data_IF_099686816283
#
_entry.id   IF_099686816283
#
_cell.length_a   1.000
_cell.length_b   1.000
_cell.length_c   1.000
_cell.angle_alpha   90.00
_cell.angle_beta   90.00
_cell.angle_gamma   90.00
#
_symmetry.space_group_name_H-M   'P 1'
#
loop_
_entity.id
_entity.type
_entity.pdbx_description
1 polymer ?
#
# COMPACT_ATOMS: atom_id res chain seq x y z
N UNK A 1 17.67 8.43 14.13
CA UNK A 1 16.53 7.87 13.54
C UNK A 1 15.59 7.32 14.76
N UNK A 2 16.72 7.18 16.01
CA UNK A 2 15.73 7.03 17.00
C UNK A 2 14.27 8.20 17.47
N UNK A 3 15.05 9.40 17.40
CA UNK A 3 14.42 10.62 18.06
C UNK A 3 12.73 10.60 16.84
N UNK A 4 13.24 10.51 15.33
CA UNK A 4 11.86 10.23 14.56
C UNK A 4 11.00 9.57 14.48
N UNK A 5 11.62 8.61 15.27
CA UNK A 5 10.45 6.98 15.33
C UNK A 5 10.07 7.30 16.53
N UNK A 6 9.99 8.22 17.85
CA UNK A 6 9.37 8.44 18.69
C UNK A 6 8.47 9.24 18.22
N UNK A 7 8.61 10.59 17.58
CA UNK A 7 8.16 11.47 16.92
C UNK A 7 7.06 11.67 16.47
N UNK A 8 6.94 10.18 14.84
CA UNK A 8 6.38 9.83 14.22
C UNK A 8 5.16 8.57 15.49
N UNK A 9 5.21 8.57 16.68
CA UNK A 9 4.54 7.60 17.41
C UNK A 9 4.86 5.74 16.84
N UNK A 10 5.90 5.70 16.88
CA UNK A 10 6.32 4.30 16.22
C UNK A 10 5.94 3.44 17.49
N UNK A 11 5.80 2.38 18.08
CA UNK A 11 5.45 1.71 19.66
C UNK A 11 6.66 0.83 19.25
N UNK A 12 7.48 0.62 20.65
CA UNK A 12 8.26 -0.23 21.64
C UNK A 12 8.36 -1.64 20.58
N UNK A 13 7.28 -1.73 19.61
CA UNK A 13 7.11 -3.21 19.33
C UNK A 13 7.94 -2.94 17.67
N UNK A 14 7.85 -1.84 17.31
CA UNK A 14 8.49 -1.44 15.88
C UNK A 14 10.37 -2.11 15.81
N UNK A 15 10.16 -2.73 14.79
CA UNK A 15 11.69 -2.64 14.59
C UNK A 15 12.48 -1.33 13.49
N UNK A 16 13.55 -1.09 14.28
CA UNK A 16 14.61 0.13 13.11
C UNK A 16 15.49 -0.65 12.93
N UNK A 17 15.06 -0.92 11.27
CA UNK A 17 16.49 -1.80 10.79
C UNK A 17 17.69 -0.95 10.12
N UNK A 18 18.89 -1.36 10.36
CA UNK A 18 20.16 -0.60 9.30
C UNK A 18 20.06 -1.05 8.28
N UNK A 19 19.97 0.32 6.98
CA UNK A 19 19.88 -0.29 5.63
C UNK A 19 21.56 0.01 5.00
N UNK A 20 22.16 -1.55 4.99
CA UNK A 20 23.56 -1.75 5.04
C UNK A 20 23.82 -1.94 3.56
N UNK A 21 23.48 -0.66 2.47
CA UNK A 21 24.06 -0.94 1.09
C UNK A 21 24.32 0.47 0.05
N UNK A 22 24.74 1.59 1.20
CA UNK A 22 25.91 2.31 0.51
C UNK A 22 27.21 1.96 0.59
N UNK A 23 27.85 2.49 -0.55
CA UNK A 23 29.20 2.45 -1.46
C UNK A 23 30.13 2.62 -0.08
N UNK A 24 29.72 3.76 1.32
CA UNK A 24 30.86 4.04 2.04
C UNK A 24 31.61 2.52 2.80
N UNK A 25 30.54 1.57 3.01
CA UNK A 25 30.59 0.04 3.67
C UNK A 25 31.76 -0.89 2.98
N UNK A 26 31.87 -0.32 1.88
CA UNK A 26 32.60 -1.17 0.29
C UNK A 26 33.99 -1.01 0.75
N UNK A 27 34.15 0.35 1.49
CA UNK A 27 35.70 0.89 1.72
C UNK A 27 36.01 0.63 3.25
N UNK A 28 35.24 -0.15 4.04
CA UNK A 28 35.78 -0.73 5.17
C UNK A 28 35.74 -2.28 5.49
N UNK A 29 36.57 -2.49 6.18
CA UNK A 29 36.63 -3.91 6.96
C UNK A 29 35.22 -4.49 7.28
N UNK A 30 34.79 -5.97 7.24
CA UNK A 30 33.57 -6.69 7.65
C UNK A 30 33.60 -6.00 9.32
N UNK A 31 34.94 -6.20 10.29
CA UNK A 31 34.87 -5.72 11.46
C UNK A 31 34.51 -4.60 11.89
N UNK A 32 35.13 -3.44 11.08
CA UNK A 32 34.39 -2.08 11.08
C UNK A 32 33.22 -1.93 11.10
N UNK A 33 32.50 -2.93 9.62
CA UNK A 33 30.98 -2.48 9.68
C UNK A 33 29.98 -3.05 10.70
N UNK A 34 30.89 -4.27 11.25
CA UNK A 34 29.40 -5.09 12.09
C UNK A 34 29.89 -4.21 13.43
N UNK A 35 30.97 -3.64 13.59
CA UNK A 35 31.35 -2.67 14.62
C UNK A 35 29.77 -1.58 14.97
N UNK A 36 29.70 -0.87 13.96
CA UNK A 36 29.03 0.30 13.51
C UNK A 36 27.75 -0.06 13.68
N UNK A 37 27.49 -1.10 13.14
CA UNK A 37 26.24 -2.07 13.13
C UNK A 37 25.74 -1.95 14.84
N UNK A 38 26.75 -3.05 15.65
CA UNK A 38 26.76 -3.26 16.98
C UNK A 38 26.27 -1.82 17.77
N UNK A 39 27.10 -0.95 17.05
CA UNK A 39 26.73 0.06 18.24
C UNK A 39 25.37 1.34 17.93
N UNK A 40 24.89 0.93 16.67
CA UNK A 40 23.46 1.42 16.02
C UNK A 40 22.41 0.43 16.99
N UNK A 41 22.08 -0.86 17.34
CA UNK A 41 21.77 -1.89 17.64
C UNK A 41 21.66 -0.96 19.15
N UNK A 42 22.79 -0.82 19.81
CA UNK A 42 22.68 -0.69 21.47
C UNK A 42 22.20 0.79 20.98
N UNK A 43 22.09 1.66 20.85
CA UNK A 43 21.52 3.19 20.56
C UNK A 43 20.01 2.50 20.07
N UNK A 44 19.78 1.75 19.14
CA UNK A 44 17.98 1.62 19.48
C UNK A 44 17.79 0.97 20.23
N UNK A 45 18.45 -0.30 20.97
CA UNK A 45 17.82 -1.23 22.19
C UNK A 45 17.89 -0.46 23.34
N UNK A 46 18.75 0.10 23.69
CA UNK A 46 18.59 1.15 24.87
C UNK A 46 17.41 2.40 24.65
N UNK A 47 16.92 2.53 23.43
CA UNK A 47 15.15 3.03 23.33
C UNK A 47 14.40 2.67 23.75
N UNK A 48 14.60 1.46 23.97
CA UNK A 48 13.34 0.51 23.87
C UNK A 48 12.88 -0.41 22.36
N UNK A 49 13.38 0.18 21.32
CA UNK A 49 13.06 -0.48 20.30
C UNK A 49 13.49 -2.00 19.71
N UNK A 50 13.45 -2.53 19.16
CA UNK A 50 14.39 -4.01 18.19
C UNK A 50 14.53 -3.34 16.65
N UNK A 51 15.65 -4.23 17.01
CA UNK A 51 16.52 -3.67 15.74
C UNK A 51 17.18 -4.97 14.76
N UNK A 52 17.04 -4.59 13.16
CA UNK A 52 17.61 -5.65 12.84
C UNK A 52 18.72 -4.63 11.33
N UNK A 53 19.18 -5.78 10.86
CA UNK A 53 20.07 -5.51 9.71
C UNK A 53 19.65 -5.83 8.11
N UNK A 54 19.29 -5.20 7.43
CA UNK A 54 18.44 -4.88 5.82
C UNK A 54 20.40 -5.16 4.84
N UNK A 55 20.57 -5.89 4.08
CA UNK A 55 20.96 -6.12 3.62
C UNK A 55 21.39 -6.81 2.11
N UNK A 56 21.99 -6.48 1.15
CA UNK A 56 21.96 -7.43 0.02
C UNK A 56 22.65 -8.62 0.45
N UNK A 57 22.12 -9.81 -0.42
CA UNK A 57 22.45 -11.53 -0.48
C UNK A 57 23.75 -11.50 -0.79
N UNK A 58 24.47 -9.94 -1.62
CA UNK A 58 26.13 -10.42 -2.11
C UNK A 58 26.43 -9.87 -0.89
N UNK A 59 26.30 -9.15 0.15
CA UNK A 59 27.17 -8.56 1.02
C UNK A 59 27.17 -9.39 1.99
N UNK A 60 26.79 -10.54 2.25
CA UNK A 60 26.95 -11.56 3.16
C UNK A 60 28.30 -11.77 3.15
N UNK A 61 28.95 -11.82 4.39
CA UNK A 61 30.46 -12.51 4.43
C UNK A 61 31.30 -11.40 3.67
N UNK A 62 31.11 -10.76 3.07
CA UNK A 62 32.10 -9.61 1.66
C UNK A 62 32.30 -8.67 2.59
N UNK A 63 31.38 -7.83 3.72
CA UNK A 63 31.14 -6.72 3.48
C UNK A 63 30.18 -6.54 5.07
N UNK A 64 29.70 -7.51 5.11
CA UNK A 64 29.18 -7.35 7.19
C UNK A 64 28.89 -9.00 7.30
N UNK A 65 28.78 -8.97 8.51
CA UNK A 65 28.26 -10.52 9.09
C UNK A 65 26.61 -9.71 9.93
N UNK A 66 26.12 -11.07 8.69
CA UNK A 66 24.47 -11.05 9.64
C UNK A 66 24.40 -12.52 10.19
N UNK A 67 24.02 -12.66 11.47
CA UNK A 67 23.93 -14.19 12.09
C UNK A 67 22.47 -14.30 11.69
N UNK A 68 22.71 -15.85 11.91
CA UNK A 68 21.19 -16.65 11.69
C UNK A 68 20.54 -16.13 12.54
N UNK A 69 18.75 -16.12 12.04
CA UNK A 69 17.78 -15.86 13.00
C UNK A 69 17.53 -14.42 13.46
N UNK A 70 18.72 -13.31 12.47
CA UNK A 70 18.25 -12.04 12.36
C UNK A 70 17.94 -11.72 11.01
N UNK A 71 17.80 -10.79 10.90
CA UNK A 71 17.97 -10.21 8.81
C UNK A 71 17.32 -9.97 8.15
N UNK A 72 17.14 -8.49 7.66
CA UNK A 72 15.87 -8.91 6.07
C UNK A 72 16.61 -8.92 5.19
N UNK A 73 17.29 -9.90 3.81
CA UNK A 73 17.78 -10.37 3.02
C UNK A 73 17.55 -9.74 1.83
N UNK A 74 18.25 -9.20 0.78
CA UNK A 74 17.64 -8.61 -0.30
C UNK A 74 18.15 -9.79 -1.90
N UNK A 75 17.54 -10.53 -1.86
CA UNK A 75 18.23 -11.29 -3.19
C UNK A 75 17.12 -11.62 -4.43
N UNK A 76 16.71 -10.96 -5.82
CA UNK A 76 15.76 -10.36 -6.58
C UNK A 76 16.11 -11.96 -7.94
N UNK A 77 15.78 -12.76 -7.74
CA UNK A 77 15.21 -14.12 -8.67
C UNK A 77 14.50 -13.38 -9.66
N UNK A 78 15.07 -13.69 -11.36
CA UNK A 78 14.23 -13.25 -12.03
C UNK A 78 12.47 -14.20 -12.09
N UNK A 79 12.76 -15.33 -11.43
CA UNK A 79 11.60 -16.16 -11.51
C UNK A 79 11.84 -16.39 -9.67
N UNK A 80 10.92 -16.73 -9.36
CA UNK A 80 10.39 -17.09 -7.59
C UNK A 80 10.07 -18.65 -7.57
N UNK A 81 11.13 -19.61 -7.70
CA UNK A 81 10.21 -20.82 -7.71
C UNK A 81 10.97 -22.12 -6.30
N UNK A 82 11.15 -20.87 -5.69
CA UNK A 82 11.62 -21.50 -4.08
C UNK A 82 12.06 -20.98 -2.91
N UNK A 83 11.47 -20.82 -1.83
CA UNK A 83 12.39 -19.98 -0.85
C UNK A 83 13.64 -20.03 -0.53
N UNK A 84 14.05 -18.71 0.17
CA UNK A 84 15.32 -18.43 -0.37
C UNK A 84 16.08 -18.08 1.21
N UNK A 85 17.26 -17.69 1.96
CA UNK A 85 17.36 -17.15 3.05
C UNK A 85 16.54 -17.69 4.28
N UNK A 86 15.93 -19.06 4.11
CA UNK A 86 14.99 -18.84 5.28
C UNK A 86 15.38 -19.59 6.96
N UNK A 87 16.67 -19.26 7.18
CA UNK A 87 17.33 -19.38 8.11
C UNK A 87 17.69 -17.63 8.65
N UNK A 88 16.60 -16.79 7.97
CA UNK A 88 17.00 -15.03 8.40
C UNK A 88 15.46 -14.74 8.85
N UNK A 89 14.83 -13.60 9.18
CA UNK A 89 13.89 -13.35 9.33
C UNK A 89 13.09 -12.95 8.24
N UNK A 90 13.76 -12.45 7.23
CA UNK A 90 12.92 -12.60 5.91
C UNK A 90 13.93 -12.19 4.84
N UNK A 91 13.02 -12.50 3.60
CA UNK A 91 13.58 -12.46 2.09
C UNK A 91 13.24 -11.10 1.48
N UNK A 92 13.46 -9.86 0.94
CA UNK A 92 13.20 -9.49 -0.14
C UNK A 92 13.47 -10.22 -1.38
N UNK A 93 12.67 -10.44 -1.95
CA UNK A 93 12.19 -11.47 -3.68
C UNK A 93 11.89 -10.68 -4.51
N UNK A 94 12.18 -9.17 -4.30
CA UNK A 94 11.17 -8.66 -5.87
C UNK A 94 11.35 -7.36 -5.25
N UNK A 95 11.87 -5.86 -6.28
CA UNK A 95 11.49 -4.43 -6.19
C UNK A 95 10.46 -4.28 -6.96
N UNK A 96 9.83 -5.23 -7.83
CA UNK A 96 8.79 -4.53 -8.77
C UNK A 96 8.12 -5.35 -8.81
N UNK A 97 7.00 -5.60 -7.54
CA UNK A 97 5.98 -6.26 -7.36
C UNK A 97 4.89 -4.96 -7.81
N UNK A 98 3.94 -5.27 -8.27
CA UNK A 98 2.71 -4.67 -8.73
C UNK A 98 1.75 -5.23 -8.22
N UNK A 99 0.90 -4.14 -7.04
CA UNK A 99 -0.56 -4.36 -6.61
C UNK A 99 -1.45 -3.78 -6.70
N UNK A 100 -2.84 -4.56 -7.09
CA UNK A 100 -3.76 -4.15 -7.88
C UNK A 100 -4.22 -2.88 -7.17
N UNK A 101 -4.99 -1.78 -7.53
CA UNK A 101 -5.38 -0.69 -7.36
C UNK A 101 -4.33 0.31 -6.51
N UNK A 102 -3.38 0.17 -6.64
CA UNK A 102 -1.80 1.12 -6.10
C UNK A 102 -0.91 0.88 -7.41
N UNK A 103 -0.89 2.32 -7.65
CA UNK A 103 0.23 2.35 -8.96
C UNK A 103 1.93 2.64 -8.43
N UNK A 104 2.68 2.14 -8.93
CA UNK A 104 4.25 1.53 -8.48
C UNK A 104 4.64 0.43 -8.79
N UNK A 105 5.84 0.44 -8.29
CA UNK A 105 6.37 -1.05 -8.15
C UNK A 105 7.05 -0.92 -6.29
N UNK A 106 6.71 -2.31 -5.56
CA UNK A 106 6.93 -2.34 -4.87
C UNK A 106 7.32 -3.38 -4.31
N UNK A 107 8.72 -3.30 -3.49
CA UNK A 107 9.18 -4.33 -2.71
C UNK A 107 8.48 -5.33 -1.59
N UNK A 108 8.66 -6.30 -1.96
CA UNK A 108 7.69 -7.68 -1.53
C UNK A 108 8.88 -8.61 -0.76
N UNK A 109 8.19 -9.27 0.53
CA UNK A 109 9.25 -10.02 1.33
C UNK A 109 8.69 -10.96 1.85
N UNK A 110 9.53 -11.59 2.01
CA UNK A 110 8.58 -13.18 2.53
C UNK A 110 9.31 -13.23 3.94
N UNK A 111 8.15 -12.85 5.06
CA UNK A 111 8.67 -13.51 6.38
C UNK A 111 8.84 -14.89 7.19
N UNK A 112 9.81 -15.01 7.62
CA UNK A 112 10.18 -16.42 7.64
C UNK A 112 9.44 -16.44 9.49
N UNK A 113 10.12 -15.27 10.32
CA UNK A 113 10.01 -15.26 11.57
C UNK A 113 8.35 -14.20 11.85
N UNK A 114 7.85 -14.14 12.91
CA UNK A 114 7.01 -13.49 13.54
C UNK A 114 8.13 -12.19 14.24
N UNK A 115 8.94 -11.72 13.67
CA UNK A 115 10.10 -10.86 14.04
C UNK A 115 9.51 -9.22 13.96
N UNK A 116 9.21 -9.13 12.53
CA UNK A 116 8.69 -7.97 12.33
C UNK A 116 6.96 -7.75 12.43
N UNK A 117 6.11 -8.79 12.84
CA UNK A 117 4.91 -8.54 13.31
C UNK A 117 5.25 -8.20 14.61
N UNK A 118 5.75 -7.79 15.91
CA UNK A 118 5.54 -8.24 17.22
C UNK A 118 5.45 -9.52 17.60
N UNK A 119 5.54 -10.02 17.31
CA UNK A 119 5.10 -11.32 17.93
C UNK A 119 3.66 -12.38 17.39
N UNK A 120 2.93 -11.47 16.88
CA UNK A 120 1.39 -11.50 16.11
C UNK A 120 2.21 -12.63 15.03
N UNK A 121 1.07 -13.83 14.66
CA UNK A 121 1.29 -14.98 13.85
C UNK A 121 1.59 -14.20 12.00
N UNK A 122 2.65 -13.95 11.73
CA UNK A 122 2.93 -13.85 10.32
C UNK A 122 2.21 -14.46 9.27
N UNK A 123 1.13 -15.87 9.47
CA UNK A 123 0.85 -16.25 8.52
C UNK A 123 -1.08 -15.99 8.99
N UNK A 124 -1.61 -14.95 9.93
CA UNK A 124 -2.65 -15.00 9.79
C UNK A 124 -3.76 -14.28 9.01
N UNK A 125 -3.16 -13.60 8.03
CA UNK A 125 -3.35 -13.29 7.16
C UNK A 125 -3.33 -13.94 5.50
N UNK A 126 -1.97 -14.07 5.44
CA UNK A 126 -1.62 -15.13 4.18
C UNK A 126 -0.71 -16.20 4.49
N UNK A 127 -1.03 -17.56 4.53
CA UNK A 127 -0.05 -18.23 4.95
C UNK A 127 1.35 -18.28 3.99
N UNK A 128 2.15 -18.82 4.33
CA UNK A 128 3.87 -19.35 3.69
C UNK A 128 3.36 -20.35 2.70
N UNK A 129 1.88 -20.85 2.85
CA UNK A 129 2.71 -21.92 1.77
C UNK A 129 3.49 -21.71 0.23
N UNK A 130 4.31 -21.62 0.33
CA UNK A 130 5.28 -21.42 -0.99
C UNK A 130 5.16 -20.03 -1.27
N UNK A 131 6.59 -19.15 -1.85
CA UNK A 131 6.25 -17.60 -1.98
C UNK A 131 5.96 -17.89 -3.44
N UNK A 132 6.30 -18.70 -4.02
CA UNK A 132 5.52 -18.99 -5.49
C UNK A 132 4.20 -19.22 -5.74
N UNK A 133 3.12 -19.15 -4.61
CA UNK A 133 2.17 -19.35 -4.44
C UNK A 133 1.17 -17.85 -4.71
N UNK A 134 1.81 -17.06 -4.47
CA UNK A 134 1.07 -15.33 -4.62
C UNK A 134 0.06 -15.54 -5.82
N UNK A 135 -1.39 -16.56 -5.66
CA UNK A 135 -2.17 -16.50 -6.29
C UNK A 135 -2.61 -14.87 -6.02
N UNK A 136 -2.54 -13.93 -7.56
CA UNK A 136 -3.26 -12.98 -7.75
C UNK A 136 -4.64 -13.21 -6.66
N UNK A 137 -4.80 -12.11 -5.73
CA UNK A 137 -6.18 -12.59 -4.96
C UNK A 137 -7.21 -12.45 -5.99
N UNK A 138 -7.58 -12.48 -7.23
CA UNK A 138 -8.47 -12.03 -8.65
C UNK A 138 -9.50 -12.26 -7.73
N UNK A 139 -9.89 -10.55 -7.28
CA UNK A 139 -11.22 -9.96 -7.02
C UNK A 139 -12.20 -10.85 -6.23
N UNK A 140 -11.81 -10.94 -4.73
CA UNK A 140 -12.60 -11.01 -3.86
C UNK A 140 -13.07 -9.36 -3.12
N UNK A 141 -14.41 -8.79 -3.59
CA UNK A 141 -14.32 -7.37 -3.34
C UNK A 141 -14.57 -7.61 -2.13
N UNK A 142 -13.54 -7.25 -1.18
CA UNK A 142 -13.99 -6.72 0.17
C UNK A 142 -14.80 -5.23 0.29
N UNK A 143 -15.61 -5.18 0.17
CA UNK A 143 -16.45 -4.33 0.48
C UNK A 143 -16.24 -3.09 1.42
N UNK A 144 -15.32 -2.25 0.92
CA UNK A 144 -14.45 -1.38 1.52
C UNK A 144 -15.76 -0.27 1.24
N UNK A 145 -16.16 0.11 2.63
CA UNK A 145 -17.11 1.03 2.55
C UNK A 145 -16.46 2.50 2.65
N UNK A 146 -16.87 3.08 2.25
CA UNK A 146 -16.14 4.56 2.42
C UNK A 146 -17.20 5.67 2.96
N UNK A 147 -16.44 6.48 3.80
CA UNK A 147 -17.58 7.14 4.62
C UNK A 147 -18.49 8.04 4.01
N UNK A 148 -19.32 8.18 4.56
CA UNK A 148 -20.67 8.81 3.80
C UNK A 148 -20.60 10.12 4.49
N UNK A 149 -20.06 11.26 4.01
CA UNK A 149 -19.72 12.32 4.55
C UNK A 149 -19.72 13.23 3.89
N UNK A 150 -20.67 13.43 2.39
CA UNK A 150 -21.00 14.22 1.46
C UNK A 150 -19.92 14.78 0.51
N UNK A 151 -18.62 14.52 0.98
CA UNK A 151 -17.81 15.20 -0.07
C UNK A 151 -17.37 13.96 -1.23
N UNK A 152 -17.58 14.77 -2.52
CA UNK A 152 -16.79 13.95 -3.24
C UNK A 152 -14.87 14.08 -3.51
N UNK A 153 -14.25 13.06 -2.33
CA UNK A 153 -13.05 13.14 -2.46
C UNK A 153 -12.48 12.06 -3.70
N UNK A 154 -11.09 11.39 -3.34
CA UNK A 154 -10.37 10.45 -3.72
C UNK A 154 -10.96 9.35 -3.61
N UNK A 155 -11.58 9.05 -2.62
CA UNK A 155 -12.22 7.45 -1.76
C UNK A 155 -13.38 7.32 -2.31
N UNK A 156 -14.36 8.54 -2.26
CA UNK A 156 -15.34 8.42 -3.79
C UNK A 156 -15.14 8.12 -5.00
N UNK A 157 -14.24 8.88 -5.52
CA UNK A 157 -14.04 8.67 -7.22
C UNK A 157 -13.48 7.38 -7.50
N UNK A 158 -12.68 6.26 -6.54
CA UNK A 158 -11.55 5.09 -6.82
C UNK A 158 -12.99 4.16 -6.71
N UNK A 159 -13.86 4.21 -5.51
CA UNK A 159 -15.35 3.30 -5.45
C UNK A 159 -15.63 3.52 -6.73
N UNK A 160 -16.18 4.31 -7.22
CA UNK A 160 -17.16 4.58 -8.70
C UNK A 160 -16.23 4.21 -9.66
N UNK A 161 -14.68 4.37 -9.52
CA UNK A 161 -13.94 3.48 -10.79
C UNK A 161 -14.07 1.91 -10.83
N UNK A 162 -14.38 1.53 -9.73
CA UNK A 162 -14.18 0.19 -9.38
C UNK A 162 -15.42 -0.45 -9.33
N UNK A 163 -16.73 0.28 -9.40
CA UNK A 163 -17.68 -0.15 -9.48
C UNK A 163 -18.20 -0.01 -10.95
N UNK A 164 -18.15 0.89 -11.71
CA UNK A 164 -18.11 0.75 -13.18
C UNK A 164 -17.12 0.08 -14.34
N UNK A 165 -16.14 -0.85 -13.26
CA UNK A 165 -15.21 -1.41 -14.18
C UNK A 165 -14.01 -0.51 -15.12
N UNK A 166 -13.48 -0.06 -14.39
CA UNK A 166 -12.63 1.65 -15.06
C UNK A 166 -11.37 0.52 -15.45
N UNK A 167 -10.82 0.69 -16.14
CA UNK A 167 -9.12 0.60 -17.16
C UNK A 167 -8.63 1.12 -15.39
N UNK A 168 -8.47 2.32 -15.51
CA UNK A 168 -8.14 3.48 -14.34
C UNK A 168 -8.50 3.97 -13.19
N UNK A 169 -8.01 2.95 -12.22
CA UNK A 169 -9.23 3.06 -10.90
C UNK A 169 -7.71 3.73 -9.57
N UNK A 170 -7.70 5.09 -10.00
CA UNK A 170 -6.98 6.30 -9.29
C UNK A 170 -7.24 6.93 -8.19
N UNK A 171 -8.74 7.00 -8.05
CA UNK A 171 -9.43 7.83 -7.22
C UNK A 171 -8.89 9.62 -8.15
N UNK A 172 -9.10 9.50 -9.24
CA UNK A 172 -8.58 11.15 -9.42
C UNK A 172 -9.73 11.46 -11.04
N UNK A 173 -10.01 12.48 -10.86
CA UNK A 173 -11.20 12.88 -12.21
C UNK A 173 -10.15 13.92 -12.89
N UNK A 174 -9.58 13.36 -14.10
CA UNK A 174 -9.07 14.30 -15.02
C UNK A 174 -10.17 15.09 -15.73
N UNK A 175 -9.63 15.89 -16.60
CA UNK A 175 -10.39 16.91 -17.61
C UNK A 175 -9.45 16.45 -18.81
N UNK A 176 -10.64 15.98 -20.26
CA UNK A 176 -11.33 15.35 -19.65
C UNK A 176 -11.43 13.77 -19.02
N UNK A 177 -12.62 13.86 -18.33
CA UNK A 177 -12.79 12.28 -17.73
C UNK A 177 -13.49 11.09 -18.37
N UNK A 178 -12.91 10.27 -18.31
CA UNK A 178 -13.07 8.91 -18.76
C UNK A 178 -14.70 8.62 -17.63
N UNK A 179 -14.28 8.68 -16.74
CA UNK A 179 -15.13 8.47 -15.75
C UNK A 179 -16.71 9.26 -15.88
N UNK A 180 -16.29 10.41 -15.78
CA UNK A 180 -17.28 11.68 -15.84
C UNK A 180 -17.79 11.44 -17.53
N UNK A 181 -17.71 10.59 -18.55
CA UNK A 181 -18.39 10.06 -19.79
C UNK A 181 -19.13 8.78 -19.50
N UNK A 182 -18.70 7.60 -18.28
CA UNK A 182 -19.55 7.17 -18.35
C UNK A 182 -20.26 7.29 -17.62
N UNK A 183 -20.53 7.71 -16.36
CA UNK A 183 -21.49 8.29 -15.52
C UNK A 183 -22.67 9.09 -16.35
N UNK A 184 -22.12 9.92 -17.60
CA UNK A 184 -23.00 10.86 -18.51
C UNK A 184 -23.65 9.91 -19.31
N UNK A 185 -23.21 9.07 -19.78
CA UNK A 185 -23.66 7.54 -20.78
C UNK A 185 -24.70 6.86 -19.73
N UNK A 186 -24.55 6.63 -18.65
CA UNK A 186 -25.54 6.28 -17.66
C UNK A 186 -26.46 7.16 -17.76
N UNK A 187 -26.47 8.62 -17.24
CA UNK A 187 -27.23 9.68 -17.00
C UNK A 187 -28.26 10.03 -18.53
N UNK A 188 -27.77 9.41 -19.74
CA UNK A 188 -28.45 10.09 -20.84
C UNK A 188 -28.11 11.32 -21.25
N UNK A 189 -27.01 11.68 -20.62
CA UNK A 189 -26.73 13.40 -21.35
C UNK A 189 -25.87 12.88 -22.21
N UNK A 190 -25.17 14.49 -22.84
CA UNK A 190 -23.70 14.43 -23.55
C UNK A 190 -22.17 14.03 -22.74
N UNK A 191 -21.88 12.98 -23.54
CA UNK A 191 -20.77 12.58 -22.80
C UNK A 191 -19.38 13.60 -23.30
N UNK A 192 -19.51 14.71 -22.47
CA UNK A 192 -18.34 15.65 -22.94
C UNK A 192 -16.98 15.19 -21.83
N UNK A 193 -17.69 14.70 -20.93
CA UNK A 193 -16.07 14.05 -19.87
C UNK A 193 -16.29 15.03 -18.84
N UNK A 194 -16.97 16.24 -18.34
CA UNK A 194 -17.03 17.20 -17.95
C UNK A 194 -18.05 17.52 -16.82
N UNK A 195 -17.57 17.65 -15.30
CA UNK A 195 -18.84 17.64 -14.34
C UNK A 195 -19.20 19.16 -14.40
N UNK A 196 -19.82 19.23 -15.26
CA UNK A 196 -20.95 20.48 -15.33
C UNK A 196 -22.55 20.40 -14.98
N UNK A 197 -23.04 21.83 -15.14
CA UNK A 197 -24.46 21.90 -14.12
C UNK A 197 -25.00 20.73 -14.70
N UNK A 198 -25.39 20.90 -16.14
CA UNK A 198 -26.33 19.49 -16.43
C UNK A 198 -26.22 17.93 -16.34
N UNK A 199 -25.05 18.01 -16.37
CA UNK A 199 -24.61 16.53 -15.53
C UNK A 199 -24.99 16.31 -14.24
N UNK A 200 -24.87 17.52 -13.43
CA UNK A 200 -24.84 17.44 -11.95
C UNK A 200 -26.33 17.48 -11.87
N UNK A 201 -27.17 17.83 -12.24
CA UNK A 201 -28.80 17.99 -12.15
C UNK A 201 -29.21 16.73 -12.65
N UNK A 202 -28.79 16.19 -13.67
CA UNK A 202 -29.25 14.80 -13.46
C UNK A 202 -29.25 13.52 -12.57
N UNK A 203 -27.67 13.83 -12.28
CA UNK A 203 -27.30 12.99 -11.11
C UNK A 203 -28.17 13.39 -9.66
N UNK A 204 -28.51 14.19 -9.55
CA UNK A 204 -29.63 14.87 -8.63
C UNK A 204 -30.83 14.19 -8.84
N UNK A 205 -31.25 14.60 -9.34
CA UNK A 205 -32.94 14.22 -10.11
C UNK A 205 -32.81 12.16 -9.55
N UNK A 206 -32.05 11.47 -10.54
CA UNK A 206 -32.06 10.30 -10.47
C UNK A 206 -31.55 9.70 -8.64
N UNK A 207 -30.74 10.40 -8.09
CA UNK A 207 -30.73 10.33 -6.64
C UNK A 207 -32.00 10.54 -5.56
N UNK A 208 -32.99 11.56 -6.42
CA UNK A 208 -34.15 11.93 -5.55
C UNK A 208 -33.70 13.15 -4.33
N UNK A 209 -32.43 13.86 -4.92
CA UNK A 209 -31.84 14.72 -3.86
C UNK A 209 -32.12 16.37 -4.45
N UNK A 210 -32.12 17.65 -3.49
CA UNK A 210 -32.45 18.70 -4.22
C UNK A 210 -31.50 19.19 -5.84
N UNK A 211 -32.32 19.60 -6.86
CA UNK A 211 -31.90 19.87 -7.67
C UNK A 211 -31.24 21.20 -8.19
N UNK A 212 -30.29 21.39 -7.88
CA UNK A 212 -29.49 23.06 -7.44
C UNK A 212 -28.18 23.26 -8.61
N UNK A 213 -27.40 22.03 -9.33
CA UNK A 213 -26.83 21.62 -10.20
C UNK A 213 -25.61 22.23 -9.98
N UNK A 214 -25.17 22.24 -8.59
CA UNK A 214 -23.91 22.41 -7.94
C UNK A 214 -23.91 20.79 -6.95
N UNK A 215 -22.17 20.87 -6.59
CA UNK A 215 -22.18 19.89 -6.04
C UNK A 215 -21.38 20.66 -4.32
N UNK A 216 -22.06 20.89 -3.56
CA UNK A 216 -21.72 21.88 -2.08
C UNK A 216 -20.18 21.68 -1.58
N UNK A 217 -19.54 22.03 -1.75
CA UNK A 217 -18.08 21.96 -1.25
C UNK A 217 -18.14 21.36 0.35
N UNK A 218 -18.68 22.00 1.40
CA UNK A 218 -18.97 21.04 2.61
C UNK A 218 -19.70 20.06 2.84
N UNK A 219 -20.70 19.80 2.21
CA UNK A 219 -21.22 18.91 2.40
C UNK A 219 -22.87 18.41 1.10
N UNK A 220 -22.84 17.21 0.32
CA UNK A 220 -23.64 17.26 -0.50
C UNK A 220 -24.77 16.31 -0.18
N UNK A 221 -26.21 16.79 -0.03
CA UNK A 221 -27.02 15.47 -0.23
C UNK A 221 -26.62 14.30 -1.74
N UNK A 222 -26.44 14.72 -2.71
CA UNK A 222 -26.19 13.64 -3.90
C UNK A 222 -24.68 13.34 -3.85
N UNK A 223 -23.96 14.06 -3.29
CA UNK A 223 -22.75 12.92 -2.74
C UNK A 223 -22.77 11.98 -2.15
N UNK A 224 -23.64 12.08 -0.87
CA UNK A 224 -23.53 11.03 0.17
C UNK A 224 -24.94 10.00 0.18
N UNK A 225 -25.78 10.60 -0.76
CA UNK A 225 -26.73 9.66 -1.75
C UNK A 225 -25.86 8.12 -2.33
N UNK A 226 -25.15 9.03 -3.29
CA UNK A 226 -24.35 8.21 -4.18
C UNK A 226 -23.48 7.16 -3.20
N UNK A 227 -22.69 7.47 -2.10
CA UNK A 227 -21.90 6.77 -1.27
C UNK A 227 -22.56 5.78 -0.65
N UNK A 228 -23.42 5.83 -0.34
CA UNK A 228 -24.81 4.99 0.28
C UNK A 228 -24.64 3.61 -0.35
N UNK A 229 -24.86 4.13 -1.89
CA UNK A 229 -25.64 3.25 -3.40
C UNK A 229 -24.30 2.43 -3.36
N UNK A 230 -22.86 3.61 -3.54
CA UNK A 230 -21.62 2.93 -3.53
C UNK A 230 -21.08 1.63 -2.61
N UNK A 231 -22.03 1.78 -0.90
CA UNK A 231 -21.33 0.88 -0.25
C UNK A 231 -22.10 -0.20 -0.17
N UNK A 232 -23.49 0.27 -0.86
CA UNK A 232 -24.35 -0.93 -0.73
C UNK A 232 -23.92 -1.83 -2.80
N UNK A 233 -23.12 -1.23 -2.78
CA UNK A 233 -21.98 -2.68 -4.38
C UNK A 233 -22.95 -2.06 -5.66
N UNK A 234 -24.16 -1.14 -5.65
CA UNK A 234 -25.14 -0.64 -6.36
C UNK A 234 -24.34 0.35 -7.60
N UNK A 235 -24.59 0.42 -8.96
CA UNK A 235 -24.11 1.38 -9.68
C UNK A 235 -24.95 3.36 -9.26
N UNK A 236 -24.88 4.07 -8.67
CA UNK A 236 -25.89 5.27 -8.82
C UNK A 236 -26.65 5.22 -9.83
N UNK A 237 -25.91 5.67 -11.23
CA UNK A 237 -26.68 5.91 -11.85
C UNK A 237 -26.46 4.96 -13.23
#
# INVERSE_FOLDING_TARGET
MVLYAKADGLGVGSVLVVDVEASIFKQNSIAVNDANIAAFNAIVQAAGYRTDIYASASWLGVYLTVPAGSGWIAAYPNTVTTDRYTNYNGWQFSSKVQLSGISGHFDMTQLYTNYYTAGTDKNAVISNSATTTITKVTKKSTKTVIAVDGIWGSATTLKLQQVYDMKYQDGKISKPSSLVKVLQKHLGVTQDGYMGPKTIKKMQRKLGTPVDGKISPRYSNMVAAMQKKLNAGVKPF
#
